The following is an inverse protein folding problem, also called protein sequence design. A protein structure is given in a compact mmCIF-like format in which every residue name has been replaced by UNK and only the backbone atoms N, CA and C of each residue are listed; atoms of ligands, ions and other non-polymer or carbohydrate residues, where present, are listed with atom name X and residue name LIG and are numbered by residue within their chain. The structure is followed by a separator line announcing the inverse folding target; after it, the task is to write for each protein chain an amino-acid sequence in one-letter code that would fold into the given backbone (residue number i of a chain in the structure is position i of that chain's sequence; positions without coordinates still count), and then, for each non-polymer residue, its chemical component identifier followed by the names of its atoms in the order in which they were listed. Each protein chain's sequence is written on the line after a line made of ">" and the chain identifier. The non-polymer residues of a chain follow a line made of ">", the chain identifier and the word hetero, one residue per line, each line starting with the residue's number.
data_IF_149654883625
#
_entry.id   IF_149654883625
#
_cell.length_a   1.000
_cell.length_b   1.000
_cell.length_c   1.000
_cell.angle_alpha   90.00
_cell.angle_beta   90.00
_cell.angle_gamma   90.00
#
_symmetry.space_group_name_H-M   'P 1'
#
loop_
_entity.id
_entity.type
_entity.pdbx_description
1 polymer ?
#
# COMPACT_ATOMS: atom_id res chain seq x y z
N UNK A 1 -4.18 9.39 1.54
CA UNK A 1 -4.53 8.97 1.16
C UNK A 1 -4.21 9.77 -0.10
N UNK A 2 -2.85 9.10 -1.18
CA UNK A 2 -2.35 10.00 -1.86
C UNK A 2 -3.46 10.99 -2.95
N UNK A 3 -3.18 12.01 -3.22
CA UNK A 3 -4.17 12.85 -3.75
C UNK A 3 -3.79 12.98 -5.17
N UNK A 4 -2.62 12.27 -5.50
CA UNK A 4 -2.09 12.01 -7.14
C UNK A 4 -1.69 11.00 -7.60
N UNK A 5 -2.20 10.96 -8.94
CA UNK A 5 -1.65 9.61 -9.34
C UNK A 5 -0.75 10.09 -9.52
N UNK A 6 0.19 8.41 -9.95
CA UNK A 6 1.34 8.09 -10.51
C UNK A 6 1.75 8.44 -12.08
N UNK A 7 2.78 9.30 -12.42
CA UNK A 7 2.93 9.60 -13.30
C UNK A 7 2.50 10.91 -13.80
N UNK A 8 1.36 11.81 -13.00
CA UNK A 8 0.92 12.49 -13.39
C UNK A 8 1.98 13.69 -13.53
N UNK A 9 1.89 14.73 -14.54
CA UNK A 9 2.84 15.70 -14.80
C UNK A 9 2.30 16.83 -14.56
N UNK A 10 2.74 18.07 -13.35
CA UNK A 10 2.34 19.31 -13.19
C UNK A 10 3.51 19.92 -13.67
N UNK A 11 3.03 21.53 -14.29
CA UNK A 11 4.22 22.60 -14.78
C UNK A 11 3.74 23.24 -13.69
N UNK A 12 5.30 23.96 -13.07
CA UNK A 12 5.41 24.81 -12.29
C UNK A 12 6.25 26.06 -13.02
N UNK A 13 5.96 27.44 -12.35
CA UNK A 13 6.65 28.12 -13.09
C UNK A 13 7.43 29.11 -12.16
N UNK A 14 9.06 29.69 -12.19
CA UNK A 14 9.12 30.19 -11.39
C UNK A 14 10.08 31.89 -11.86
N UNK A 15 9.49 32.49 -11.52
CA UNK A 15 9.95 34.01 -11.79
C UNK A 15 10.40 34.51 -10.75
N UNK A 16 11.19 35.18 -11.25
CA UNK A 16 12.73 35.93 -11.18
C UNK A 16 12.38 37.48 -10.93
N UNK A 17 12.67 38.30 -10.06
CA UNK A 17 12.57 39.64 -10.27
C UNK A 17 13.66 40.42 -9.69
N UNK A 18 14.34 41.13 -11.01
CA UNK A 18 15.51 41.81 -10.15
C UNK A 18 15.34 43.27 -9.59
N UNK A 19 15.78 43.25 -8.26
CA UNK A 19 15.53 43.90 -7.53
C UNK A 19 16.43 45.09 -7.31
N UNK A 20 17.39 45.31 -7.74
CA UNK A 20 18.83 46.40 -7.82
C UNK A 20 19.69 45.61 -8.70
N UNK A 21 20.31 46.27 -9.52
CA UNK A 21 21.71 46.55 -10.12
C UNK A 21 22.16 47.46 -9.75
N UNK A 22 23.88 47.06 -9.05
CA UNK A 22 25.16 47.95 -8.77
C UNK A 22 24.58 49.11 -7.55
N UNK A 23 23.72 48.50 -6.72
CA UNK A 23 22.72 49.24 -5.39
C UNK A 23 22.29 49.76 -5.72
N UNK A 24 21.66 50.26 -6.94
CA UNK A 24 20.27 51.03 -7.64
C UNK A 24 19.33 50.39 -7.73
N UNK A 25 18.34 50.46 -6.95
CA UNK A 25 16.57 49.94 -7.18
C UNK A 25 16.45 50.08 -8.95
N UNK A 26 15.73 48.77 -9.47
CA UNK A 26 15.55 48.96 -11.02
C UNK A 26 14.42 48.53 -10.56
N UNK A 27 13.37 49.49 -11.32
CA UNK A 27 11.86 49.73 -11.97
C UNK A 27 11.71 49.55 -12.99
N UNK A 28 12.31 49.05 -13.67
CA UNK A 28 11.89 49.23 -15.62
C UNK A 28 10.99 47.86 -15.76
N UNK A 29 9.54 47.72 -15.97
CA UNK A 29 9.10 46.69 -16.52
C UNK A 29 9.79 45.78 -17.51
N UNK A 30 10.32 44.45 -16.94
CA UNK A 30 10.60 43.71 -18.15
C UNK A 30 12.26 42.93 -17.57
N UNK A 31 12.34 43.09 -16.55
CA UNK A 31 13.52 42.75 -16.11
C UNK A 31 13.38 41.34 -15.27
N UNK A 32 12.00 40.65 -15.67
CA UNK A 32 11.57 39.79 -15.01
C UNK A 32 11.87 38.47 -15.72
N UNK A 33 12.48 37.78 -15.20
CA UNK A 33 12.84 35.94 -16.12
C UNK A 33 11.90 35.28 -15.29
N UNK A 34 11.04 34.71 -16.13
CA UNK A 34 10.27 33.09 -16.26
C UNK A 34 10.75 32.47 -16.87
N UNK A 35 10.98 30.77 -15.71
CA UNK A 35 11.52 29.70 -16.30
C UNK A 35 10.29 28.93 -15.70
N UNK A 36 9.82 28.32 -16.48
CA UNK A 36 8.91 26.76 -16.36
C UNK A 36 9.69 25.40 -16.12
N UNK A 37 9.07 24.60 -15.39
CA UNK A 37 9.67 22.95 -15.48
C UNK A 37 8.41 22.22 -15.22
N UNK A 38 8.70 20.68 -15.66
CA UNK A 38 7.98 19.81 -15.38
C UNK A 38 7.93 19.34 -13.73
N UNK A 39 7.20 19.20 -13.45
CA UNK A 39 7.71 18.18 -11.76
C UNK A 39 6.57 16.61 -12.36
N UNK A 40 7.20 15.79 -11.77
CA UNK A 40 7.00 14.49 -12.12
C UNK A 40 6.00 13.67 -10.97
N UNK A 41 4.82 13.21 -10.88
CA UNK A 41 4.40 12.55 -9.51
C UNK A 41 5.52 11.10 -9.36
N UNK A 42 5.96 10.78 -8.70
CA UNK A 42 6.74 9.32 -8.44
C UNK A 42 5.59 8.15 -8.02
N UNK A 43 5.77 6.81 -8.39
CA UNK A 43 5.11 6.15 -8.80
C UNK A 43 5.25 4.95 -6.85
N UNK A 44 4.45 5.32 -6.23
CA UNK A 44 4.16 4.47 -4.54
C UNK A 44 2.89 3.76 -4.73
N UNK A 45 3.76 2.31 -4.58
CA UNK A 45 2.82 0.84 -3.89
C UNK A 45 3.20 0.95 -2.87
N UNK A 46 1.43 0.52 -1.97
CA UNK A 46 1.65 0.60 -0.42
C UNK A 46 0.30 -0.16 -0.02
N UNK A 47 0.77 -1.53 -0.19
CA UNK A 47 -0.71 -2.03 0.67
C UNK A 47 -0.56 -2.16 2.20
N UNK A 48 -1.79 -2.34 2.66
CA UNK A 48 -1.99 -2.29 3.89
C UNK A 48 -2.84 -3.68 4.40
N UNK A 49 -2.76 -4.37 5.34
CA UNK A 49 -3.56 -5.62 5.74
C UNK A 49 -4.16 -5.28 6.95
N UNK A 50 -5.38 -5.72 7.22
CA UNK A 50 -6.02 -5.55 8.26
C UNK A 50 -7.01 -6.79 8.82
N UNK A 51 -6.85 -6.83 9.74
CA UNK A 51 -7.40 -8.49 10.25
C UNK A 51 -8.31 -8.27 11.23
N UNK A 52 -10.10 -8.42 10.91
CA UNK A 52 -10.58 -8.48 11.92
C UNK A 52 -10.93 -9.96 12.76
N UNK A 53 -11.00 -10.06 14.19
CA UNK A 53 -10.80 -11.18 15.07
C UNK A 53 -12.17 -11.31 14.99
N UNK A 54 -12.48 -12.81 15.34
CA UNK A 54 -13.73 -13.52 15.06
C UNK A 54 -14.23 -12.57 16.69
N UNK A 55 -15.66 -12.68 16.85
CA UNK A 55 -16.09 -12.03 18.11
C UNK A 55 -16.19 -13.17 19.39
N UNK A 56 -15.06 -13.48 20.01
CA UNK A 56 -14.82 -13.95 21.05
C UNK A 56 -13.76 -15.26 20.95
N UNK A 57 -14.06 -16.56 22.20
CA UNK A 57 -13.02 -17.33 22.43
C UNK A 57 -13.55 -18.23 21.02
N UNK A 58 -12.47 -18.71 20.67
CA UNK A 58 -12.61 -20.27 19.69
C UNK A 58 -12.61 -21.63 20.73
N UNK A 59 -13.51 -22.58 20.28
CA UNK A 59 -13.47 -24.03 21.44
C UNK A 59 -12.88 -24.48 20.21
N UNK A 60 -12.20 -25.67 21.29
CA UNK A 60 -11.35 -26.79 20.24
C UNK A 60 -12.63 -27.61 18.99
N UNK A 61 -12.05 -27.98 18.29
CA UNK A 61 -13.05 -28.64 17.62
C UNK A 61 -13.95 -27.52 16.74
N UNK A 62 -13.67 -26.57 16.51
CA UNK A 62 -14.57 -25.19 15.88
C UNK A 62 -13.81 -24.66 14.83
N UNK A 63 -14.19 -24.29 14.03
CA UNK A 63 -13.95 -23.43 13.04
C UNK A 63 -14.70 -21.38 13.49
N UNK A 64 -13.31 -20.75 13.06
CA UNK A 64 -12.83 -19.23 13.37
C UNK A 64 -13.35 -18.89 11.72
N UNK A 65 -14.16 -17.61 11.53
CA UNK A 65 -13.50 -17.37 10.07
C UNK A 65 -13.07 -15.69 10.11
N UNK A 66 -12.07 -15.57 9.88
CA UNK A 66 -10.81 -14.63 10.05
C UNK A 66 -11.05 -13.41 8.94
N UNK A 67 -11.62 -12.51 9.16
CA UNK A 67 -12.01 -11.70 7.73
C UNK A 67 -10.09 -10.53 7.48
N UNK A 68 -9.59 -10.79 6.08
CA UNK A 68 -8.69 -10.24 6.02
C UNK A 68 -9.24 -9.19 4.68
N UNK A 69 -8.74 -7.82 5.32
CA UNK A 69 -8.61 -6.76 4.13
C UNK A 69 -7.48 -6.18 4.06
N UNK A 70 -7.35 -5.56 2.49
CA UNK A 70 -6.54 -5.31 1.61
C UNK A 70 -6.77 -3.84 1.20
N UNK A 71 -5.99 -2.85 2.09
CA UNK A 71 -6.07 -1.35 1.46
C UNK A 71 -5.36 -1.01 0.35
N UNK A 72 -5.55 -0.96 -0.72
CA UNK A 72 -4.30 -0.07 -1.43
C UNK A 72 -4.14 1.87 -1.17
N UNK A 73 -3.28 2.22 -0.22
CA UNK A 73 -2.83 3.20 0.11
C UNK A 73 -2.18 3.95 -0.74
N UNK A 74 -1.60 3.21 -2.00
CA UNK A 74 -0.68 3.65 -2.80
C UNK A 74 -1.45 4.52 -3.75
N UNK A 75 -0.81 5.45 -4.97
CA UNK A 75 -0.84 6.62 -5.70
C UNK A 75 -1.33 5.65 -7.36
N UNK A 76 -1.18 4.36 -6.98
CA UNK A 76 -1.43 3.60 -8.62
C UNK A 76 -2.29 1.85 -8.38
N UNK A 77 -2.90 1.76 -9.21
CA UNK A 77 -3.41 0.36 -9.01
C UNK A 77 -2.20 -0.79 -9.05
N UNK A 78 -2.88 -1.54 -7.40
CA UNK A 78 -1.59 -2.79 -7.16
C UNK A 78 -2.58 -4.00 -7.34
N UNK A 79 -1.93 -4.94 -6.76
CA UNK A 79 -2.45 -6.67 -6.45
C UNK A 79 -1.50 -7.38 -5.55
N UNK A 80 -2.21 -8.50 -5.05
CA UNK A 80 -1.09 -8.88 -4.26
C UNK A 80 -0.80 -9.85 -4.64
N UNK A 81 1.01 -9.91 -4.69
CA UNK A 81 1.88 -10.56 -5.48
C UNK A 81 2.12 -12.00 -4.97
N UNK A 82 1.99 -12.08 -3.67
CA UNK A 82 2.08 -13.26 -2.77
C UNK A 82 1.77 -13.27 -1.76
N UNK A 83 1.11 -14.09 -0.75
CA UNK A 83 0.46 -14.29 0.78
C UNK A 83 1.39 -15.10 1.07
N UNK A 84 2.21 -15.37 2.75
CA UNK A 84 2.41 -15.95 3.52
C UNK A 84 0.99 -16.11 5.42
N UNK A 85 0.79 -17.03 5.37
CA UNK A 85 0.10 -17.52 6.60
C UNK A 85 1.13 -18.37 7.37
N UNK A 86 1.52 -17.59 8.61
CA UNK A 86 1.97 -18.20 9.81
C UNK A 86 1.16 -18.13 11.37
N UNK A 87 1.47 -19.61 11.32
CA UNK A 87 0.63 -20.09 13.38
C UNK A 87 1.50 -20.65 13.84
N UNK A 88 1.83 -20.21 15.42
CA UNK A 88 2.10 -20.90 16.47
C UNK A 88 1.59 -22.23 16.87
N UNK A 89 0.76 -22.76 15.98
CA UNK A 89 -0.55 -23.67 16.86
C UNK A 89 -0.66 -24.85 16.25
N UNK A 90 0.56 -26.01 16.34
CA UNK A 90 0.44 -27.04 15.37
C UNK A 90 -0.75 -27.96 15.41
N UNK A 91 -1.84 -28.04 16.19
CA UNK A 91 -3.51 -28.11 15.69
C UNK A 91 -4.34 -27.32 15.11
N UNK A 92 -3.76 -26.27 14.74
CA UNK A 92 -4.35 -25.55 13.90
C UNK A 92 -4.23 -25.80 12.34
N UNK A 93 -4.97 -25.69 11.59
CA UNK A 93 -4.56 -25.18 10.43
C UNK A 93 -5.96 -24.39 9.38
N UNK A 94 -5.51 -23.80 8.63
CA UNK A 94 -6.06 -22.50 7.87
C UNK A 94 -6.41 -22.99 5.81
N UNK A 95 -7.52 -22.51 5.86
CA UNK A 95 -7.64 -22.67 4.63
C UNK A 95 -7.19 -21.68 3.60
N UNK A 96 -7.23 -21.96 2.27
CA UNK A 96 -6.70 -21.11 1.21
C UNK A 96 -7.41 -20.18 0.48
N UNK A 97 -8.49 -19.70 1.69
CA UNK A 97 -9.65 -18.38 1.37
C UNK A 97 -9.05 -17.58 0.89
N UNK A 98 -7.83 -16.64 1.00
CA UNK A 98 -6.79 -15.74 0.70
C UNK A 98 -6.52 -15.56 -0.90
N UNK A 99 -6.63 -17.08 -1.51
CA UNK A 99 -5.97 -16.97 -3.06
C UNK A 99 -6.78 -16.02 -4.06
N UNK A 100 -8.33 -15.52 -3.15
CA UNK A 100 -9.11 -14.74 -4.19
C UNK A 100 -8.20 -13.19 -4.10
N UNK A 101 -7.48 -12.77 -2.88
CA UNK A 101 -7.07 -11.81 -3.08
C UNK A 101 -6.26 -11.63 -4.48
N UNK A 102 -5.61 -12.81 -4.80
CA UNK A 102 -4.44 -12.35 -5.61
C UNK A 102 -4.71 -12.68 -7.10
N UNK A 103 -6.54 -12.31 -7.51
CA UNK A 103 -7.00 -12.34 -8.53
C UNK A 103 -7.50 -11.01 -8.94
N UNK A 104 -7.32 -10.22 -7.92
CA UNK A 104 -8.02 -8.98 -7.90
C UNK A 104 -7.17 -8.19 -7.89
N UNK A 105 -7.31 -7.00 -9.08
CA UNK A 105 -6.82 -5.62 -8.84
C UNK A 105 -7.51 -4.56 -7.81
N UNK A 106 -6.41 -3.52 -7.61
CA UNK A 106 -6.98 -2.80 -6.19
C UNK A 106 -6.53 -1.53 -6.78
N UNK A 107 -7.59 -0.82 -7.18
CA UNK A 107 -7.40 1.00 -7.29
C UNK A 107 -6.60 1.10 -6.10
N UNK A 108 -6.32 2.42 -6.12
CA UNK A 108 -5.77 3.35 -5.42
C UNK A 108 -6.94 3.75 -4.21
N UNK A 109 -6.83 3.86 -2.93
CA UNK A 109 -8.06 3.92 -2.11
C UNK A 109 -8.95 2.89 -1.94
N UNK A 110 -8.85 1.86 -2.78
CA UNK A 110 -9.96 1.02 -2.36
C UNK A 110 -9.16 -0.38 -1.65
N UNK A 111 -10.43 -1.47 -1.05
CA UNK A 111 -10.25 -2.54 0.13
C UNK A 111 -11.01 -3.17 -0.79
N UNK A 112 -9.88 -4.47 -0.63
CA UNK A 112 -10.88 -5.74 -1.23
C UNK A 112 -10.74 -6.66 0.50
N UNK A 113 -11.60 -7.59 0.62
CA UNK A 113 -11.83 -8.99 1.32
C UNK A 113 -11.75 -10.00 0.99
N UNK A 114 -11.24 -10.79 1.80
CA UNK A 114 -11.32 -12.10 1.57
C UNK A 114 -11.08 -13.34 3.15
N UNK A 115 -12.02 -14.32 3.14
CA UNK A 115 -12.10 -14.97 4.77
C UNK A 115 -11.04 -16.03 4.48
N UNK A 116 -10.61 -15.77 6.13
CA UNK A 116 -9.54 -16.99 6.35
C UNK A 116 -10.31 -17.81 7.22
N UNK A 117 -10.71 -19.38 7.09
CA UNK A 117 -10.98 -20.07 7.70
C UNK A 117 -10.20 -20.43 8.99
N UNK A 118 -9.86 -20.38 9.70
CA UNK A 118 -9.34 -21.40 11.17
C UNK A 118 -10.04 -22.32 11.29
N UNK A 119 -9.23 -23.88 11.76
CA UNK A 119 -10.01 -24.98 11.73
C UNK A 119 -8.97 -25.40 13.36
N UNK A 120 -9.81 -25.46 14.35
CA UNK A 120 -8.97 -25.92 15.91
C UNK A 120 -9.53 -27.67 16.18
N UNK A 121 -8.20 -28.12 15.84
CA UNK A 121 -8.76 -29.86 16.21
C UNK A 121 -9.43 -30.10 17.52
N UNK A 122 -10.30 -31.11 17.48
CA UNK A 122 -10.30 -31.11 18.91
C UNK A 122 -9.72 -31.35 20.32
N UNK A 123 -8.57 -31.86 19.68
CA UNK A 123 -7.50 -32.29 20.95
C UNK A 123 -7.00 -30.39 21.34
N UNK A 124 -7.06 -29.73 20.73
CA UNK A 124 -5.80 -28.55 20.79
C UNK A 124 -6.34 -28.11 21.86
N UNK A 125 -5.48 -27.69 22.91
CA UNK A 125 -4.77 -27.39 24.23
C UNK A 125 -5.66 -26.21 24.62
N UNK A 126 -6.23 -25.53 25.99
CA UNK A 126 -6.34 -24.04 25.69
C UNK A 126 -5.01 -22.95 25.89
N UNK A 127 -4.91 -22.50 24.86
CA UNK A 127 -4.55 -21.79 24.60
C UNK A 127 -4.20 -20.40 23.59
N UNK A 128 -3.52 -19.71 23.40
CA UNK A 128 -3.68 -18.36 22.78
C UNK A 128 -2.81 -18.89 21.44
N UNK A 129 -3.53 -18.37 20.33
CA UNK A 129 -2.80 -19.13 18.85
C UNK A 129 -2.65 -17.62 18.25
N UNK A 130 -1.49 -17.35 17.47
CA UNK A 130 -0.97 -16.34 16.94
C UNK A 130 -0.96 -16.56 15.50
N UNK A 131 -2.18 -16.08 15.03
CA UNK A 131 -2.28 -16.28 13.44
C UNK A 131 -1.36 -15.03 12.84
N UNK A 132 -0.67 -15.07 12.03
CA UNK A 132 0.26 -13.53 11.21
C UNK A 132 -0.10 -13.87 9.40
N UNK A 133 -0.39 -12.86 8.89
CA UNK A 133 -0.51 -12.81 7.51
C UNK A 133 0.22 -12.04 7.10
N UNK A 134 0.60 -12.36 5.90
CA UNK A 134 2.18 -11.34 5.43
C UNK A 134 1.44 -11.21 4.07
N UNK A 135 1.95 -10.13 3.44
CA UNK A 135 0.94 -9.98 2.00
C UNK A 135 2.36 -9.18 1.13
N UNK A 136 2.63 -9.24 0.09
CA UNK A 136 3.44 -9.01 -0.40
C UNK A 136 2.96 -8.26 -2.03
N UNK A 137 3.04 -6.93 -2.09
CA UNK A 137 3.15 -6.09 -3.27
C UNK A 137 3.27 -6.41 -4.33
N UNK A 138 2.26 -6.99 -5.50
CA UNK A 138 3.07 -7.14 -6.94
C UNK A 138 3.76 -6.16 -7.81
N UNK A 139 3.09 -4.69 -7.49
CA UNK A 139 3.73 -3.66 -8.05
C UNK A 139 5.25 -3.12 -7.76
N UNK A 140 5.45 -3.60 -6.14
CA UNK A 140 6.26 -2.75 -5.52
C UNK A 140 7.89 -4.29 -5.62
N UNK A 141 7.16 -5.50 -5.81
CA UNK A 141 8.36 -6.81 -6.36
C UNK A 141 8.54 -6.39 -7.85
N UNK A 142 7.94 -5.52 -8.43
CA UNK A 142 8.31 -6.19 -10.18
C UNK A 142 8.82 -4.58 -10.46
N UNK A 143 9.03 -3.76 -9.57
CA UNK A 143 9.25 -2.36 -9.80
C UNK A 143 10.18 -2.10 -9.18
N UNK A 144 10.98 -2.95 -8.10
CA UNK A 144 12.38 -3.14 -7.75
C UNK A 144 13.75 -2.78 -8.51
N UNK A 145 13.16 -3.27 -9.99
CA UNK A 145 14.11 -3.15 -10.95
C UNK A 145 14.44 -1.48 -11.59
N UNK A 146 14.17 -0.40 -11.32
CA UNK A 146 14.11 0.91 -11.90
C UNK A 146 15.99 1.40 -11.42
N UNK A 147 16.20 0.77 -11.83
CA UNK A 147 17.87 1.52 -11.80
C UNK A 147 17.98 2.85 -11.83
N UNK A 148 18.32 3.33 -10.37
CA UNK A 148 18.52 4.63 -10.49
C UNK A 148 20.21 4.97 -11.73
N UNK A 149 18.89 5.39 -12.68
CA UNK A 149 19.79 6.20 -14.01
C UNK A 149 20.32 7.23 -13.54
N UNK A 150 22.16 7.79 -13.82
CA UNK A 150 23.09 8.27 -14.08
C UNK A 150 22.35 9.75 -13.66
#
# INVERSE_FOLDING_TARGET
>A
MWNFAADSKEEFSITANLVSRAGLPVGLPGENKEASGELRIPTIYSLEVDISDPVGPMNAGSDAILRVSVVNRGNVQDKVGDFEVTDNCPLLTTDNGLDSLMTKNIASGQTIEADLVATASESHPRRNCKIEVSISSNGAMNSGGASVGE
#
